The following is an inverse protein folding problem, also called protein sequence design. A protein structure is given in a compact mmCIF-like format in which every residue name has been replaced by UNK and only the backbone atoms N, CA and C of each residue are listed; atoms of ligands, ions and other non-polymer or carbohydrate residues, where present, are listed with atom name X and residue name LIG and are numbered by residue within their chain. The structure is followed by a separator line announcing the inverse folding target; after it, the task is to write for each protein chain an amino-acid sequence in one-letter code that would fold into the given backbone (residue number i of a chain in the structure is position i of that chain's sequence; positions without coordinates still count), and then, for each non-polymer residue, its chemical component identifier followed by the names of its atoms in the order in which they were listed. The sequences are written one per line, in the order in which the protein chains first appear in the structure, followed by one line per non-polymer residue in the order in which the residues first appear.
data_IF_095576907564
#
_entry.id   IF_095576907564
#
_cell.length_a   1.000
_cell.length_b   1.000
_cell.length_c   1.000
_cell.angle_alpha   90.00
_cell.angle_beta   90.00
_cell.angle_gamma   90.00
#
_symmetry.space_group_name_H-M   'P 1'
#
loop_
_entity.id
_entity.type
_entity.pdbx_description
1 polymer ?
#
# COMPACT_ATOMS: atom_id res chain seq x y z
N UNK A 1 9.08 -25.42 -46.92
CA UNK A 1 9.57 -25.86 -45.71
C UNK A 1 9.12 -25.00 -44.41
N UNK A 2 8.79 -26.03 -43.36
CA UNK A 2 8.15 -25.80 -42.47
C UNK A 2 8.55 -24.64 -41.70
N UNK A 3 7.67 -23.60 -41.67
CA UNK A 3 7.28 -22.50 -40.47
C UNK A 3 6.21 -23.00 -39.53
N UNK A 4 6.19 -24.12 -38.35
CA UNK A 4 5.86 -24.64 -37.42
C UNK A 4 6.82 -23.85 -36.26
N UNK A 5 7.02 -22.68 -36.21
CA UNK A 5 7.58 -22.07 -35.03
C UNK A 5 6.01 -22.33 -33.64
N UNK A 6 6.03 -23.12 -33.18
CA UNK A 6 5.76 -23.21 -31.80
C UNK A 6 5.74 -22.25 -31.40
N UNK A 7 4.72 -21.10 -31.25
CA UNK A 7 4.85 -19.54 -30.40
C UNK A 7 4.91 -20.90 -28.90
N UNK A 8 6.12 -20.62 -27.87
CA UNK A 8 5.81 -21.29 -26.60
C UNK A 8 4.65 -20.16 -26.12
N UNK A 9 3.66 -20.62 -25.37
CA UNK A 9 2.95 -19.89 -24.66
C UNK A 9 3.56 -18.85 -23.58
N UNK A 10 2.96 -17.78 -22.87
CA UNK A 10 3.09 -17.26 -22.53
C UNK A 10 3.28 -17.44 -20.66
N UNK A 11 2.45 -18.47 -20.30
CA UNK A 11 2.93 -19.82 -19.09
C UNK A 11 4.42 -20.27 -19.41
N UNK A 12 4.70 -20.96 -20.58
CA UNK A 12 5.69 -21.39 -21.02
C UNK A 12 6.93 -20.83 -21.11
N UNK A 13 6.94 -19.36 -21.68
CA UNK A 13 8.31 -18.53 -21.22
C UNK A 13 8.36 -17.52 -19.77
N UNK A 14 6.96 -17.63 -18.97
CA UNK A 14 6.79 -17.42 -17.63
C UNK A 14 7.91 -18.84 -16.72
N UNK A 15 7.44 -20.06 -17.06
CA UNK A 15 8.02 -20.90 -16.51
C UNK A 15 9.93 -21.14 -16.48
N UNK A 16 10.60 -20.82 -18.02
CA UNK A 16 11.57 -21.02 -18.10
C UNK A 16 12.36 -20.02 -17.83
N UNK A 17 11.60 -18.89 -18.00
CA UNK A 17 12.62 -17.58 -17.71
C UNK A 17 12.52 -16.38 -16.81
N UNK A 18 11.14 -16.35 -15.99
CA UNK A 18 10.81 -15.77 -14.35
C UNK A 18 10.98 -16.98 -13.89
N UNK A 19 11.58 -15.53 -12.64
CA UNK A 19 12.26 -16.63 -11.02
C UNK A 19 10.83 -17.04 -10.66
N UNK A 20 10.72 -18.26 -10.00
CA UNK A 20 9.46 -18.66 -9.04
C UNK A 20 9.74 -18.29 -7.68
N UNK A 21 9.57 -16.95 -7.55
CA UNK A 21 9.92 -16.42 -6.29
C UNK A 21 8.13 -15.75 -5.89
N UNK A 22 7.40 -15.83 -6.74
CA UNK A 22 5.96 -16.11 -6.61
C UNK A 22 4.86 -17.51 -6.79
N UNK A 23 3.92 -17.42 -6.06
CA UNK A 23 3.10 -18.45 -6.23
C UNK A 23 1.62 -17.70 -6.97
N UNK A 24 2.04 -18.05 -8.39
CA UNK A 24 1.27 -17.46 -9.58
C UNK A 24 -0.23 -17.83 -9.52
N UNK A 25 -1.35 -17.06 -9.79
CA UNK A 25 -2.49 -18.01 -10.01
C UNK A 25 -2.03 -18.35 -12.16
N UNK A 26 -2.95 -19.52 -12.11
CA UNK A 26 -3.03 -20.11 -13.38
C UNK A 26 -3.62 -19.62 -14.73
N UNK A 27 -3.98 -18.27 -14.63
CA UNK A 27 -4.57 -17.63 -15.41
C UNK A 27 -3.03 -16.32 -16.22
N UNK A 28 -3.56 -16.07 -17.32
CA UNK A 28 -2.67 -14.99 -18.36
C UNK A 28 -3.72 -14.06 -18.34
N UNK A 29 -3.36 -12.39 -17.66
CA UNK A 29 -4.05 -11.29 -17.84
C UNK A 29 -3.69 -10.48 -19.09
N UNK A 30 -3.99 -10.53 -19.93
CA UNK A 30 -4.22 -9.47 -21.62
C UNK A 30 -4.47 -8.24 -21.40
N UNK A 31 -5.69 -8.03 -20.85
CA UNK A 31 -6.18 -6.67 -20.84
C UNK A 31 -6.95 -6.32 -19.82
N UNK A 32 -6.39 -4.69 -19.24
CA UNK A 32 -7.87 -4.66 -18.59
C UNK A 32 -8.68 -3.21 -18.71
N UNK A 33 -9.79 -3.07 -18.29
CA UNK A 33 -10.68 -1.78 -18.25
C UNK A 33 -11.43 -1.52 -17.22
N UNK A 34 -11.11 -0.34 -16.48
CA UNK A 34 -12.30 -0.05 -15.06
C UNK A 34 -11.72 -1.65 -14.39
N UNK A 35 -12.66 -1.64 -13.83
CA UNK A 35 -12.42 -2.80 -12.39
C UNK A 35 -12.61 -4.33 -12.97
N UNK A 36 -12.05 -4.11 -14.43
CA UNK A 36 -12.16 -5.68 -15.32
C UNK A 36 -10.83 -5.94 -15.79
N UNK A 37 -10.57 -7.03 -16.03
CA UNK A 37 -9.68 -7.93 -16.36
C UNK A 37 -10.15 -8.98 -17.37
N UNK A 38 -9.29 -9.44 -18.60
CA UNK A 38 -9.22 -10.45 -19.44
C UNK A 38 -7.86 -11.12 -19.49
N UNK A 39 -8.51 -12.70 -19.26
CA UNK A 39 -7.29 -13.28 -19.73
C UNK A 39 -7.36 -13.41 -21.51
N UNK A 40 -6.40 -14.42 -21.59
CA UNK A 40 -5.88 -15.15 -23.18
C UNK A 40 -7.03 -15.87 -23.53
N UNK A 41 -7.68 -16.67 -22.76
CA UNK A 41 -8.92 -17.11 -23.43
C UNK A 41 -10.23 -16.62 -23.19
N UNK A 42 -10.00 -14.98 -23.33
CA UNK A 42 -11.25 -13.91 -22.98
C UNK A 42 -12.00 -14.26 -22.03
N UNK A 43 -11.70 -14.73 -20.96
CA UNK A 43 -12.72 -14.81 -19.91
C UNK A 43 -12.68 -13.59 -18.94
N UNK A 44 -13.68 -12.74 -18.64
CA UNK A 44 -13.83 -11.66 -17.54
C UNK A 44 -13.49 -12.24 -16.56
N UNK A 45 -12.92 -10.83 -15.71
CA UNK A 45 -12.79 -10.83 -14.20
C UNK A 45 -13.17 -9.89 -13.32
N UNK A 46 -13.94 -9.57 -12.50
CA UNK A 46 -13.81 -8.15 -11.44
C UNK A 46 -12.45 -8.62 -10.59
N UNK A 47 -11.56 -7.83 -11.27
CA UNK A 47 -10.49 -7.09 -10.26
C UNK A 47 -10.24 -6.81 -8.92
N UNK A 48 -10.84 -6.66 -8.00
CA UNK A 48 -10.53 -7.08 -6.55
C UNK A 48 -9.28 -7.00 -5.85
N UNK A 49 -8.05 -7.17 -6.72
CA UNK A 49 -7.04 -7.10 -5.72
C UNK A 49 -6.12 -5.66 -6.10
N UNK A 50 -6.55 -5.53 -7.46
CA UNK A 50 -6.25 -3.75 -8.24
C UNK A 50 -4.86 -3.78 -7.91
N UNK A 51 -4.17 -4.73 -8.67
CA UNK A 51 -2.50 -4.69 -8.53
C UNK A 51 -2.12 -4.70 -7.11
N UNK A 52 -2.99 -5.16 -5.86
CA UNK A 52 -2.43 -5.05 -4.16
C UNK A 52 -2.81 -3.45 -4.37
N UNK A 53 -4.11 -2.80 -4.20
CA UNK A 53 -3.95 -1.83 -4.37
C UNK A 53 -3.73 -0.37 -5.10
N UNK A 54 -2.78 -0.58 -6.13
CA UNK A 54 -2.15 -0.24 -7.04
C UNK A 54 -2.87 0.59 -7.69
N UNK A 55 -3.68 -0.24 -8.69
CA UNK A 55 -4.83 0.61 -9.76
C UNK A 55 -5.85 0.91 -9.41
N UNK A 56 -5.84 2.21 -8.42
CA UNK A 56 -6.42 2.99 -7.24
C UNK A 56 -7.74 3.97 -8.61
N UNK A 57 -7.41 3.97 -9.73
CA UNK A 57 -8.36 4.17 -10.95
C UNK A 57 -8.92 3.44 -11.79
N UNK A 58 -8.77 1.70 -11.21
CA UNK A 58 -9.00 0.75 -12.16
C UNK A 58 -7.75 0.55 -13.33
N UNK A 59 -7.96 -0.48 -14.20
CA UNK A 59 -7.35 -0.35 -15.23
C UNK A 59 -7.65 0.66 -16.55
N UNK A 60 -6.34 1.37 -17.01
CA UNK A 60 -6.38 2.25 -17.97
C UNK A 60 -7.71 2.83 -18.17
N UNK A 61 -7.09 3.89 -16.94
CA UNK A 61 -8.85 5.14 -16.89
C UNK A 61 -8.14 6.25 -18.26
N UNK A 62 -8.90 6.81 -18.86
CA UNK A 62 -8.88 7.69 -20.10
C UNK A 62 -8.08 8.99 -19.74
N UNK A 63 -8.20 9.27 -18.52
CA UNK A 63 -7.05 10.94 -18.14
C UNK A 63 -6.07 10.42 -17.68
N UNK A 64 -6.29 9.44 -17.13
CA UNK A 64 -4.92 8.71 -17.13
C UNK A 64 -4.01 8.32 -17.61
N UNK A 65 -4.36 7.80 -18.68
CA UNK A 65 -3.67 7.06 -20.17
C UNK A 65 -3.36 8.64 -21.33
N UNK A 66 -3.90 9.42 -20.81
CA UNK A 66 -3.92 10.48 -21.74
C UNK A 66 -2.60 11.39 -21.65
N UNK A 67 -2.63 11.39 -20.05
CA UNK A 67 -1.35 12.09 -19.52
C UNK A 67 -0.37 11.37 -19.41
N UNK A 68 -0.02 10.31 -19.48
CA UNK A 68 0.82 9.49 -19.71
C UNK A 68 1.72 9.34 -20.71
N UNK A 69 0.80 8.89 -21.83
CA UNK A 69 0.87 9.51 -23.14
C UNK A 69 1.93 10.76 -23.63
N UNK A 70 0.86 11.83 -23.53
CA UNK A 70 1.19 13.21 -23.35
C UNK A 70 2.50 13.31 -22.68
N UNK A 71 2.97 12.94 -21.37
CA UNK A 71 4.35 13.28 -20.92
C UNK A 71 5.46 12.40 -21.61
N UNK A 72 4.99 11.13 -22.01
CA UNK A 72 6.02 10.46 -22.92
C UNK A 72 6.81 11.10 -23.83
N UNK A 73 5.90 11.49 -24.79
CA UNK A 73 5.75 12.59 -25.82
C UNK A 73 6.83 13.80 -25.93
N UNK A 74 6.67 14.40 -24.34
CA UNK A 74 7.40 15.68 -23.93
C UNK A 74 9.19 15.44 -23.23
N UNK A 75 8.85 14.56 -22.09
CA UNK A 75 9.90 14.47 -21.09
C UNK A 75 10.13 13.23 -20.43
N UNK A 76 10.77 12.12 -20.69
CA UNK A 76 10.52 11.26 -19.61
C UNK A 76 11.39 11.19 -18.15
N UNK A 77 12.66 11.70 -18.45
CA UNK A 77 13.57 11.13 -17.44
C UNK A 77 14.17 12.57 -17.14
N UNK A 78 15.20 13.32 -16.41
CA UNK A 78 16.12 14.45 -16.11
C UNK A 78 17.15 14.16 -15.25
N UNK A 79 17.01 12.92 -14.50
CA UNK A 79 17.89 12.79 -13.39
C UNK A 79 17.62 14.27 -11.79
N UNK A 80 17.41 13.95 -10.79
CA UNK A 80 17.34 15.12 -9.90
C UNK A 80 18.16 15.82 -9.65
N UNK A 81 19.43 16.41 -10.62
CA UNK A 81 19.89 17.06 -10.83
C UNK A 81 19.04 18.46 -11.30
N UNK A 82 18.56 18.22 -12.01
CA UNK A 82 17.51 19.35 -12.83
C UNK A 82 16.63 19.16 -11.92
N UNK A 83 15.92 20.30 -11.85
CA UNK A 83 14.35 21.15 -11.55
C UNK A 83 13.19 20.54 -12.87
N UNK A 84 12.43 19.97 -12.90
CA UNK A 84 10.70 20.24 -13.18
C UNK A 84 9.82 20.27 -13.39
N UNK A 85 8.43 20.75 -14.16
CA UNK A 85 7.48 21.78 -13.08
C UNK A 85 6.87 20.75 -12.80
N UNK A 86 6.63 19.03 -13.33
CA UNK A 86 5.42 17.94 -12.95
C UNK A 86 5.92 17.58 -11.91
N UNK A 87 7.35 17.31 -11.33
CA UNK A 87 7.85 17.15 -9.86
C UNK A 87 7.15 18.25 -8.89
N UNK A 88 7.47 19.49 -9.38
CA UNK A 88 7.05 20.28 -8.58
C UNK A 88 5.78 21.08 -7.93
N UNK A 89 4.94 20.78 -8.79
CA UNK A 89 3.16 20.78 -9.25
C UNK A 89 2.62 19.45 -8.18
N UNK A 90 3.27 18.07 -8.46
CA UNK A 90 2.82 16.79 -7.37
C UNK A 90 3.58 16.78 -5.92
N UNK A 91 4.75 17.97 -6.29
CA UNK A 91 5.21 18.04 -4.38
C UNK A 91 4.15 19.13 -3.79
N UNK A 92 3.68 19.99 -4.65
CA UNK A 92 3.49 21.24 -4.04
C UNK A 92 1.68 20.25 -3.81
N UNK A 93 1.12 19.59 -4.45
CA UNK A 93 -0.48 19.08 -4.27
C UNK A 93 -0.32 17.74 -3.21
N UNK A 94 0.79 17.36 -2.68
CA UNK A 94 1.16 16.68 -1.87
C UNK A 94 1.46 16.72 -0.05
N UNK A 95 1.89 18.45 -0.34
CA UNK A 95 2.25 19.32 0.68
C UNK A 95 0.59 19.80 1.13
N UNK A 96 0.05 20.18 0.06
CA UNK A 96 -1.60 21.04 0.36
C UNK A 96 -2.35 19.56 0.95
N UNK A 97 -2.30 18.48 1.06
CA UNK A 97 -2.88 17.38 1.23
C UNK A 97 -2.25 16.72 2.92
N UNK A 98 -1.14 16.84 2.94
CA UNK A 98 -0.49 16.59 4.40
C UNK A 98 -0.24 17.59 5.09
N UNK A 99 -0.06 18.39 4.76
CA UNK A 99 -0.09 19.99 5.42
C UNK A 99 1.44 20.22 5.35
N UNK A 100 2.42 21.23 5.73
CA UNK A 100 3.37 22.33 5.31
C UNK A 100 4.67 21.59 5.63
N UNK A 101 5.76 21.09 4.59
CA UNK A 101 6.72 20.22 5.03
C UNK A 101 7.74 20.00 3.57
N UNK A 102 8.08 18.81 3.40
CA UNK A 102 8.74 18.70 2.12
C UNK A 102 8.87 17.59 1.51
N UNK A 103 8.85 16.80 0.35
CA UNK A 103 8.68 15.28 -0.29
C UNK A 103 9.66 15.66 -1.02
N UNK A 104 10.05 14.20 -0.64
CA UNK A 104 11.18 12.96 -1.26
C UNK A 104 10.89 12.48 -2.35
N UNK A 105 10.44 11.98 -3.40
CA UNK A 105 10.00 10.71 -4.65
C UNK A 105 11.19 9.79 -4.62
N UNK A 106 10.48 8.52 -4.54
CA UNK A 106 11.34 7.41 -5.09
C UNK A 106 10.40 6.41 -6.21
N UNK A 107 10.37 4.86 -6.34
CA UNK A 107 9.94 4.47 -6.95
C UNK A 107 8.93 3.71 -6.95
N UNK A 108 8.85 3.18 -5.45
CA UNK A 108 8.15 2.40 -4.54
C UNK A 108 8.48 2.31 -3.02
N UNK A 109 7.24 1.70 -2.82
CA UNK A 109 6.56 1.53 -1.32
C UNK A 109 8.15 1.65 -0.30
N UNK A 110 8.72 0.38 -0.67
CA UNK A 110 10.14 -0.07 -0.21
C UNK A 110 10.89 0.81 -0.20
N UNK A 111 11.57 2.05 -1.08
CA UNK A 111 12.19 2.63 -1.41
C UNK A 111 11.33 3.81 -0.33
N UNK A 112 10.42 3.82 -0.25
CA UNK A 112 9.56 4.97 0.66
C UNK A 112 9.73 5.04 2.17
N UNK A 113 9.68 3.43 2.21
CA UNK A 113 9.87 3.05 4.00
C UNK A 113 11.54 3.14 3.88
N UNK A 114 12.11 2.66 3.62
CA UNK A 114 13.72 2.53 3.34
C UNK A 114 13.79 4.49 3.92
N UNK A 115 13.43 5.15 3.30
CA UNK A 115 13.38 6.81 3.35
C UNK A 115 13.27 6.95 4.70
N UNK A 116 12.32 6.25 5.28
CA UNK A 116 12.03 6.95 6.47
C UNK A 116 12.59 6.54 7.55
N UNK A 117 12.93 4.89 7.31
CA UNK A 117 14.17 4.02 8.28
C UNK A 117 15.39 5.27 8.50
N UNK A 118 15.94 5.49 7.34
CA UNK A 118 17.06 6.59 7.42
C UNK A 118 16.83 7.96 7.84
N UNK A 119 15.63 8.66 7.28
CA UNK A 119 15.19 10.08 8.29
C UNK A 119 14.92 9.72 10.03
N UNK A 120 14.30 8.46 10.36
CA UNK A 120 14.64 8.42 11.86
C UNK A 120 15.95 8.17 12.36
N UNK A 121 16.64 7.81 11.65
CA UNK A 121 18.48 7.46 12.07
C UNK A 121 19.20 8.87 11.87
N UNK A 122 19.01 10.21 11.01
CA UNK A 122 19.62 11.03 11.23
C UNK A 122 18.43 11.88 12.44
N UNK A 123 17.25 11.76 12.33
CA UNK A 123 16.53 12.60 13.55
C UNK A 123 17.14 12.04 15.01
N UNK A 124 17.62 10.57 14.73
CA UNK A 124 18.36 10.10 16.52
C UNK A 124 19.97 10.70 16.46
N UNK A 125 20.58 11.04 15.10
CA UNK A 125 21.55 11.26 15.54
C UNK A 125 21.18 12.87 15.66
N UNK A 126 20.43 13.80 15.66
CA UNK A 126 20.08 15.33 15.77
C UNK A 126 20.17 15.53 17.50
N UNK A 127 19.31 14.12 17.49
CA UNK A 127 18.86 14.07 19.07
C UNK A 127 20.13 13.77 20.05
N UNK A 128 20.93 13.17 19.64
CA UNK A 128 21.82 12.73 20.43
C UNK A 128 23.49 12.86 20.55
N UNK A 129 23.38 13.74 19.02
CA UNK A 129 24.64 14.48 18.94
C UNK A 129 25.67 13.57 18.84
N UNK A 130 25.57 12.25 18.08
CA UNK A 130 26.24 11.28 17.77
C UNK A 130 25.59 10.12 17.14
N UNK A 131 26.42 9.91 16.19
CA UNK A 131 26.13 8.55 15.41
C UNK A 131 25.71 6.99 16.29
N UNK A 132 24.90 5.94 16.19
CA UNK A 132 25.25 5.05 16.88
C UNK A 132 24.74 5.00 18.48
N UNK A 133 24.28 6.29 18.94
CA UNK A 133 23.60 6.25 20.51
C UNK A 133 22.02 6.03 20.06
N UNK A 134 21.30 6.54 19.25
CA UNK A 134 19.83 6.48 19.31
C UNK A 134 19.37 6.68 18.01
N UNK A 135 18.83 5.60 17.58
CA UNK A 135 19.00 4.69 16.19
C UNK A 135 17.45 4.12 15.88
N UNK A 136 16.81 3.29 17.23
CA UNK A 136 16.38 2.56 17.28
C UNK A 136 14.41 2.77 16.88
N UNK A 137 14.10 2.05 16.05
CA UNK A 137 12.61 2.07 15.38
C UNK A 137 12.28 1.27 16.09
N UNK A 138 10.85 1.47 16.92
CA UNK A 138 9.58 0.57 17.24
C UNK A 138 8.49 0.53 15.95
N UNK A 139 8.91 -0.76 15.82
CA UNK A 139 7.14 -1.28 14.80
C UNK A 139 6.27 -2.05 15.14
N UNK A 140 5.20 -2.37 14.96
CA UNK A 140 3.98 -3.18 15.57
C UNK A 140 4.25 -4.57 14.51
N UNK A 141 4.54 -5.71 15.88
CA UNK A 141 4.09 -7.07 15.18
C UNK A 141 3.26 -7.22 14.13
N UNK A 142 3.68 -7.89 13.49
CA UNK A 142 2.85 -8.46 12.23
C UNK A 142 2.83 -7.12 10.63
N UNK A 143 3.80 -6.25 11.32
CA UNK A 143 3.69 -5.12 10.15
C UNK A 143 4.59 -5.25 9.19
N UNK A 144 4.40 -4.79 8.39
CA UNK A 144 5.02 -4.77 6.23
C UNK A 144 5.35 -3.51 6.06
N UNK A 145 6.25 -3.41 5.99
CA UNK A 145 7.37 -2.30 5.71
C UNK A 145 8.22 -2.63 4.60
N UNK A 146 7.72 -3.78 3.36
CA UNK A 146 8.94 -3.55 2.51
C UNK A 146 9.57 -4.78 2.51
N UNK A 147 10.45 -5.30 1.30
CA UNK A 147 11.35 -6.59 0.90
C UNK A 147 12.71 -6.09 0.96
N UNK A 148 12.99 -4.52 1.45
CA UNK A 148 14.47 -4.49 0.95
C UNK A 148 14.96 -4.37 2.64
N UNK A 149 16.12 -4.54 3.15
CA UNK A 149 16.84 -4.84 3.66
C UNK A 149 16.58 -4.18 5.15
N UNK A 150 16.32 -2.95 4.95
CA UNK A 150 15.93 -1.81 5.97
C UNK A 150 14.10 -2.57 6.52
N UNK A 151 13.75 -2.53 5.24
CA UNK A 151 11.95 -2.73 5.86
C UNK A 151 11.75 -3.67 5.86
N UNK A 152 12.43 -4.62 5.01
CA UNK A 152 12.59 -6.38 5.63
C UNK A 152 12.87 -6.39 7.15
N UNK A 153 13.58 -5.68 7.80
CA UNK A 153 14.09 -5.67 9.36
C UNK A 153 12.53 -5.13 10.03
N UNK A 154 12.11 -3.91 9.57
CA UNK A 154 10.95 -3.23 10.05
C UNK A 154 9.61 -4.25 9.99
N UNK A 155 9.61 -5.31 9.40
CA UNK A 155 8.63 -6.35 9.01
C UNK A 155 8.80 -7.92 9.63
N UNK A 156 8.60 -8.20 11.20
CA UNK A 156 8.70 -9.26 12.13
C UNK A 156 7.92 -10.42 12.07
N UNK A 157 7.95 -10.77 10.24
CA UNK A 157 7.18 -11.71 9.73
C UNK A 157 8.59 -12.73 9.40
N UNK A 158 8.90 -13.96 9.83
CA UNK A 158 9.73 -15.23 10.03
C UNK A 158 9.53 -15.71 8.90
N UNK A 159 8.25 -15.99 7.34
CA UNK A 159 8.47 -16.18 6.48
C UNK A 159 8.79 -15.20 5.40
N UNK A 160 9.25 -13.90 5.71
CA UNK A 160 9.63 -12.90 5.20
C UNK A 160 11.16 -12.79 5.28
N UNK A 161 11.96 -12.65 7.02
CA UNK A 161 12.99 -12.42 7.20
C UNK A 161 14.07 -13.93 6.91
N UNK A 162 13.06 -15.22 7.23
CA UNK A 162 13.88 -16.43 6.39
C UNK A 162 14.91 -16.58 5.25
N UNK A 163 16.52 -16.98 5.60
CA UNK A 163 17.32 -17.24 4.37
C UNK A 163 18.30 -15.99 4.44
N UNK A 164 17.78 -14.94 5.09
CA UNK A 164 18.24 -13.06 5.24
C UNK A 164 19.30 -12.68 6.28
N UNK A 165 18.79 -13.88 7.04
CA UNK A 165 19.56 -13.25 8.20
C UNK A 165 21.65 -12.88 7.88
N UNK A 166 22.65 -11.87 8.60
CA UNK A 166 21.37 -11.40 9.58
C UNK A 166 20.94 -10.12 8.78
N UNK A 167 19.88 -9.64 10.22
CA UNK A 167 18.88 -8.29 9.49
C UNK A 167 19.84 -7.38 10.19
N UNK A 168 19.08 -5.76 9.75
CA UNK A 168 19.75 -4.58 9.86
C UNK A 168 19.33 -4.63 11.23
N UNK A 169 20.04 -3.80 12.48
CA UNK A 169 19.95 -4.08 13.81
C UNK A 169 19.21 -2.43 14.16
N UNK A 170 18.92 -2.32 15.13
CA UNK A 170 17.66 -1.37 16.02
C UNK A 170 16.81 -1.40 15.55
N UNK A 171 15.45 -2.64 15.44
CA UNK A 171 14.26 -3.01 15.44
C UNK A 171 13.66 -3.61 16.77
N UNK A 172 12.62 -2.81 17.26
CA UNK A 172 11.85 -3.21 18.34
C UNK A 172 10.43 -3.35 17.68
N UNK A 173 9.74 -4.37 18.77
CA UNK A 173 8.30 -4.54 18.25
C UNK A 173 7.32 -4.78 19.57
N UNK A 174 5.88 -3.95 19.61
CA UNK A 174 4.84 -3.82 20.07
C UNK A 174 4.28 -4.40 19.31
N UNK A 175 2.84 -4.90 20.26
CA UNK A 175 1.50 -5.02 19.96
C UNK A 175 0.81 -4.15 19.36
N UNK A 176 0.07 -4.33 18.51
CA UNK A 176 -1.26 -3.10 17.94
C UNK A 176 -1.93 -3.22 18.70
N UNK A 177 -2.39 -2.04 18.90
CA UNK A 177 -3.17 -1.51 19.39
C UNK A 177 -3.31 -1.54 21.31
N UNK A 178 -2.04 -1.93 21.42
CA UNK A 178 -1.38 -2.26 23.25
C UNK A 178 -0.42 -1.14 22.98
N UNK A 179 -1.02 0.25 23.65
CA UNK A 179 -0.05 1.22 23.95
C UNK A 179 1.38 0.73 24.87
N UNK A 180 0.90 0.66 26.13
CA UNK A 180 1.96 -0.23 26.81
C UNK A 180 3.06 -0.72 26.31
N UNK A 181 2.74 -1.62 25.46
CA UNK A 181 3.75 -3.11 24.82
C UNK A 181 5.16 -1.70 24.17
N UNK A 182 4.10 -0.70 23.51
CA UNK A 182 4.92 0.72 22.98
C UNK A 182 5.97 0.84 24.00
N UNK A 183 5.36 1.93 24.79
CA UNK A 183 6.08 2.42 25.72
C UNK A 183 6.87 1.72 26.87
N UNK A 184 6.92 0.13 27.01
CA UNK A 184 7.94 -0.52 27.43
C UNK A 184 8.86 -0.46 26.96
N UNK A 185 9.19 -0.62 25.63
CA UNK A 185 10.18 -0.30 24.39
C UNK A 185 11.20 1.22 24.11
N UNK A 186 10.17 2.21 24.61
CA UNK A 186 10.83 3.20 24.46
C UNK A 186 12.22 3.46 25.73
N UNK A 187 13.39 3.69 25.09
CA UNK A 187 14.46 4.26 25.74
C UNK A 187 15.37 5.39 24.86
N UNK A 188 16.84 5.68 25.83
CA UNK A 188 17.35 6.51 24.87
C UNK A 188 18.25 6.40 23.84
N UNK A 189 18.00 4.77 23.13
CA UNK A 189 18.43 4.36 22.06
C UNK A 189 17.13 4.75 20.99
N UNK A 190 15.98 5.40 20.93
CA UNK A 190 14.48 4.97 20.59
C UNK A 190 14.56 6.71 19.88
N UNK A 191 14.22 6.32 18.36
CA UNK A 191 14.61 7.56 17.46
C UNK A 191 13.17 8.20 17.07
N UNK A 192 12.04 7.06 16.53
CA UNK A 192 10.77 6.74 16.01
C UNK A 192 9.98 5.69 16.61
N UNK A 193 9.17 5.74 16.35
CA UNK A 193 7.36 4.87 15.97
C UNK A 193 7.43 4.88 14.77
N UNK A 194 6.92 3.70 14.21
CA UNK A 194 6.90 3.28 12.52
C UNK A 194 5.48 2.29 12.82
N UNK A 195 4.79 2.69 11.98
CA UNK A 195 3.16 2.32 11.95
C UNK A 195 2.34 2.20 10.69
N UNK A 196 1.49 1.03 10.39
CA UNK A 196 0.69 0.94 9.31
C UNK A 196 -0.42 1.41 10.01
N UNK A 197 -1.65 2.50 9.35
CA UNK A 197 -2.62 2.93 10.18
C UNK A 197 -3.96 1.84 10.41
N UNK A 198 -3.48 1.00 9.04
CA UNK A 198 -4.19 -0.53 8.80
C UNK A 198 -3.04 -1.34 8.33
N UNK A 199 -2.99 -1.97 8.87
CA UNK A 199 -2.02 -3.48 8.61
C UNK A 199 -2.73 -4.14 7.45
N UNK A 200 -1.67 -4.11 6.06
CA UNK A 200 -2.68 -4.40 5.15
C UNK A 200 -2.20 -5.83 4.74
N UNK A 201 -0.86 -6.17 5.19
CA UNK A 201 -0.51 -8.08 4.72
C UNK A 201 -0.93 -8.88 5.50
N UNK A 202 -0.98 -8.46 6.87
CA UNK A 202 -1.72 -9.22 7.98
C UNK A 202 -2.81 -10.01 8.32
N UNK A 203 -3.53 -9.31 7.63
CA UNK A 203 -4.88 -9.43 7.59
C UNK A 203 -6.07 -7.81 7.77
N UNK A 204 -5.47 -6.97 7.47
CA UNK A 204 -6.48 -5.68 7.19
C UNK A 204 -6.70 -5.55 8.96
N UNK A 205 -5.45 -5.18 9.92
CA UNK A 205 -5.66 -5.24 11.11
C UNK A 205 -5.80 -3.33 11.16
N UNK A 206 -6.78 -2.57 12.05
CA UNK A 206 -6.86 -1.13 11.78
C UNK A 206 -6.44 -0.89 13.00
N UNK A 207 -5.30 -0.02 13.35
CA UNK A 207 -4.94 0.94 14.45
C UNK A 207 -6.58 1.47 15.05
N UNK A 208 -6.61 1.35 16.47
CA UNK A 208 -7.68 2.47 17.03
C UNK A 208 -7.20 4.18 17.67
N UNK A 209 -8.06 4.74 17.02
CA UNK A 209 -7.89 6.11 17.33
C UNK A 209 -7.15 6.38 18.82
N UNK A 210 -7.98 5.31 19.80
CA UNK A 210 -6.95 5.44 21.13
C UNK A 210 -5.48 5.32 21.18
N UNK A 211 -5.40 4.08 20.39
CA UNK A 211 -3.82 3.84 20.21
C UNK A 211 -3.03 4.94 19.44
N UNK A 212 -3.36 5.45 17.94
CA UNK A 212 -3.18 6.04 17.39
C UNK A 212 -2.33 7.00 18.35
N UNK A 213 -3.48 7.97 19.17
CA UNK A 213 -3.27 9.16 19.57
C UNK A 213 -2.44 8.74 21.12
N UNK A 214 -2.28 8.17 21.70
CA UNK A 214 -1.39 7.41 22.37
C UNK A 214 0.04 7.51 22.12
N UNK A 215 0.12 7.08 21.07
CA UNK A 215 1.58 6.55 20.12
C UNK A 215 2.11 8.29 20.03
N UNK A 216 1.33 9.74 19.30
CA UNK A 216 1.20 10.42 19.01
C UNK A 216 1.80 11.16 20.12
N UNK A 217 1.24 11.21 21.28
CA UNK A 217 1.60 11.73 22.81
C UNK A 217 2.77 10.90 23.31
N UNK A 218 2.99 9.44 22.69
CA UNK A 218 4.76 8.99 23.51
C UNK A 218 5.29 9.80 22.60
N UNK A 219 5.11 9.89 21.54
CA UNK A 219 6.68 10.61 20.72
C UNK A 219 6.87 11.78 21.11
N UNK A 220 6.18 12.67 21.30
CA UNK A 220 5.69 14.18 21.83
C UNK A 220 6.79 14.51 23.35
N UNK A 221 5.95 13.01 24.35
CA UNK A 221 6.63 13.05 25.56
C UNK A 221 8.40 12.63 25.22
N UNK A 222 8.98 12.08 24.45
CA UNK A 222 10.03 11.23 24.24
C UNK A 222 10.89 12.12 23.35
N UNK A 223 10.39 12.86 22.26
CA UNK A 223 10.94 13.47 21.02
C UNK A 223 11.24 12.27 20.59
N UNK A 224 10.59 11.83 20.08
CA UNK A 224 10.27 10.26 18.82
C UNK A 224 9.72 11.41 17.58
N UNK A 225 10.21 10.50 16.50
CA UNK A 225 9.88 11.02 15.17
C UNK A 225 7.93 9.67 15.20
N UNK A 226 6.86 10.17 14.99
CA UNK A 226 5.80 9.30 14.46
C UNK A 226 5.85 9.16 12.76
N UNK A 227 6.20 8.13 12.51
CA UNK A 227 6.37 7.55 10.91
C UNK A 227 4.84 6.21 11.17
N UNK A 228 4.25 6.92 9.71
CA UNK A 228 2.93 6.48 9.08
C UNK A 228 3.65 5.83 7.64
N UNK A 229 3.58 4.28 7.76
CA UNK A 229 2.85 3.84 6.29
C UNK A 229 1.89 3.60 6.02
N UNK A 230 1.29 4.28 4.80
CA UNK A 230 0.42 4.70 4.27
C UNK A 230 0.51 4.44 2.81
N UNK A 231 1.52 3.40 2.41
CA UNK A 231 1.26 2.75 1.32
C UNK A 231 0.20 1.97 0.88
N UNK A 232 -0.52 1.15 1.26
CA UNK A 232 -1.24 0.23 1.11
C UNK A 232 -2.95 1.14 1.48
N UNK A 233 -2.92 1.86 2.86
CA UNK A 233 -3.77 2.60 3.08
C UNK A 233 -4.59 4.02 2.45
N UNK A 234 -2.96 4.69 2.06
CA UNK A 234 -3.41 6.07 1.53
C UNK A 234 -3.63 6.55 0.13
N UNK A 235 -3.98 7.73 -0.48
CA UNK A 235 -4.73 7.85 -1.77
C UNK A 235 -6.33 7.71 -2.05
N UNK A 236 -6.75 7.88 -1.22
CA UNK A 236 -8.53 7.94 -1.05
C UNK A 236 -8.81 6.18 -0.90
N UNK A 237 -8.15 5.25 -0.65
CA UNK A 237 -8.38 3.79 -0.26
C UNK A 237 -9.42 3.78 1.09
N UNK A 238 -9.32 4.36 2.20
CA UNK A 238 -10.34 4.29 2.66
C UNK A 238 -11.51 5.47 3.01
N UNK A 239 -11.78 6.34 1.77
CA UNK A 239 -12.89 7.33 1.78
C UNK A 239 -12.04 8.69 2.20
N UNK A 240 -10.78 8.80 2.74
CA UNK A 240 -9.80 9.92 2.79
C UNK A 240 -8.88 9.84 2.16
N UNK A 241 -7.94 11.35 2.33
CA UNK A 241 -6.73 10.99 1.06
C UNK A 241 -5.74 10.31 2.19
N UNK A 242 -5.67 10.44 3.01
CA UNK A 242 -4.95 9.52 4.12
C UNK A 242 -5.37 8.96 5.01
N UNK A 243 -5.05 7.56 5.62
CA UNK A 243 -5.76 7.21 6.41
C UNK A 243 -5.78 7.49 7.54
N UNK A 244 -4.69 7.95 8.21
CA UNK A 244 -4.67 8.55 9.56
C UNK A 244 -5.59 9.88 9.62
N UNK A 245 -6.00 10.92 8.72
CA UNK A 245 -6.91 11.44 8.68
C UNK A 245 -8.38 11.44 9.17
N UNK A 246 -8.83 9.84 9.29
CA UNK A 246 -9.80 9.23 10.41
C UNK A 246 -9.55 9.31 11.99
N UNK A 247 -8.30 9.68 12.40
CA UNK A 247 -8.10 9.41 13.92
C UNK A 247 -7.62 11.27 14.09
N UNK A 248 -7.64 11.80 13.29
CA UNK A 248 -7.17 13.15 13.71
C UNK A 248 -5.72 13.75 14.26
N UNK A 249 -5.11 12.41 14.27
CA UNK A 249 -3.47 12.03 14.65
C UNK A 249 -2.74 12.85 13.53
N UNK A 250 -1.79 13.77 13.52
CA UNK A 250 -0.08 14.31 12.49
C UNK A 250 0.36 13.12 12.35
N UNK A 251 0.71 12.66 11.94
CA UNK A 251 2.69 12.27 11.49
C UNK A 251 3.67 12.97 11.78
N UNK A 252 4.55 12.51 11.75
CA UNK A 252 6.32 13.67 11.26
C UNK A 252 6.25 13.24 10.10
N UNK A 253 6.17 12.12 9.15
CA UNK A 253 6.35 12.04 8.50
C UNK A 253 5.47 10.37 7.89
N UNK A 254 5.43 10.44 6.25
CA UNK A 254 4.39 9.89 5.85
C UNK A 254 4.84 9.25 4.36
N UNK A 255 5.23 7.53 4.14
CA UNK A 255 5.06 7.22 3.07
C UNK A 255 4.13 7.00 2.44
N UNK A 256 4.10 6.77 0.96
CA UNK A 256 2.89 6.86 0.14
C UNK A 256 3.88 6.13 -1.04
N UNK A 257 3.32 4.96 -1.88
CA UNK A 257 3.09 4.61 -3.16
C UNK A 257 2.14 3.84 -3.74
N UNK A 258 2.14 2.90 -4.36
CA UNK A 258 0.62 2.35 -4.51
C UNK A 258 -0.17 2.84 -5.47
N UNK A 259 -1.27 3.71 -4.92
CA UNK A 259 -2.38 3.89 -5.51
C UNK A 259 -2.11 5.52 -6.29
N UNK A 260 -1.06 5.88 -5.02
CA UNK A 260 -0.20 7.35 -6.01
C UNK A 260 0.07 7.29 -7.01
N UNK A 261 0.52 6.08 -8.17
CA UNK A 261 0.84 5.90 -8.96
C UNK A 261 -0.26 6.05 -10.21
N UNK A 262 -1.41 5.30 -10.09
CA UNK A 262 -2.51 4.24 -10.30
C UNK A 262 -2.31 3.35 -11.51
N UNK A 263 -0.73 2.64 -10.89
CA UNK A 263 -0.29 1.64 -12.11
C UNK A 263 0.91 2.11 -12.43
N UNK A 264 1.62 3.53 -12.33
CA UNK A 264 2.36 3.74 -12.55
C UNK A 264 3.35 3.76 -11.40
N UNK A 265 4.94 3.20 -11.22
CA UNK A 265 5.99 2.95 -10.47
C UNK A 265 6.44 4.10 -9.80
N UNK A 266 5.65 5.16 -8.81
CA UNK A 266 6.32 6.12 -7.96
C UNK A 266 6.20 5.82 -6.10
N UNK A 267 7.07 6.41 -5.68
CA UNK A 267 7.26 6.56 -4.11
C UNK A 267 7.37 7.87 -3.98
N UNK A 268 6.96 8.04 -2.43
CA UNK A 268 7.69 9.24 -2.18
C UNK A 268 6.96 9.18 -0.72
N UNK A 269 8.17 10.26 0.26
CA UNK A 269 7.80 10.38 1.59
C UNK A 269 7.20 12.21 1.58
N UNK A 270 6.51 11.90 2.67
CA UNK A 270 6.39 13.82 3.09
C UNK A 270 7.19 14.09 4.22
N UNK A 271 7.48 14.86 4.71
CA UNK A 271 7.93 15.05 6.00
C UNK A 271 7.47 16.51 6.52
N UNK A 272 6.75 16.41 8.19
CA UNK A 272 6.61 18.13 8.36
C UNK A 272 8.03 18.72 8.24
N UNK A 273 7.92 20.03 9.05
CA UNK A 273 8.51 21.06 8.81
C UNK A 273 10.15 20.55 9.67
N UNK A 274 9.61 20.17 11.03
CA UNK A 274 10.08 19.68 12.37
C UNK A 274 11.55 18.33 11.65
N UNK A 275 11.51 17.92 10.53
CA UNK A 275 12.07 16.74 9.93
C UNK A 275 12.84 17.04 8.51
N UNK A 276 11.86 18.26 7.79
CA UNK A 276 12.04 17.95 6.44
C UNK A 276 13.55 18.85 6.12
N UNK A 277 14.82 19.44 7.08
CA UNK A 277 15.80 19.54 6.82
C UNK A 277 16.94 18.42 7.32
N UNK A 278 16.20 17.23 8.00
CA UNK A 278 16.95 16.16 8.52
C UNK A 278 17.83 15.33 6.41
N UNK A 279 17.56 15.28 5.56
CA UNK A 279 17.94 15.45 4.79
C UNK A 279 18.76 16.27 3.98
N UNK A 280 19.92 16.19 3.73
CA UNK A 280 20.82 17.22 3.10
C UNK A 280 21.41 16.34 1.57
N UNK A 281 22.35 17.69 0.83
CA UNK A 281 22.48 16.91 -0.17
C UNK A 281 24.05 15.92 0.11
N UNK A 282 23.36 14.90 -0.56
CA UNK A 282 23.85 13.56 -0.21
C UNK A 282 23.89 12.70 0.62
N UNK A 283 22.81 12.77 1.37
CA UNK A 283 22.55 12.27 2.52
C UNK A 283 22.03 10.81 2.05
N UNK A 284 20.70 11.11 1.32
CA UNK A 284 20.00 10.22 0.06
C UNK A 284 20.02 10.28 -1.30
N UNK A 285 19.18 8.96 -2.06
CA UNK A 285 19.20 9.71 -3.32
C UNK A 285 18.36 8.22 -4.43
N UNK A 286 17.58 8.62 -5.52
CA UNK A 286 17.49 7.79 -6.34
C UNK A 286 17.81 8.26 -7.35
N UNK A 287 17.93 7.62 -8.58
CA UNK A 287 17.94 7.82 -9.84
C UNK A 287 16.90 8.37 -10.53
N UNK A 288 15.97 7.59 -10.29
CA UNK A 288 14.83 7.52 -11.17
C UNK A 288 13.08 8.00 -10.37
N UNK A 289 13.72 8.13 -9.12
CA UNK A 289 12.31 8.87 -8.30
C UNK A 289 11.87 10.31 -8.33
N UNK A 290 10.28 10.65 -8.86
CA UNK A 290 9.97 11.81 -9.37
C UNK A 290 10.19 11.85 -10.96
N UNK A 291 10.86 11.15 -11.24
CA UNK A 291 10.88 11.31 -13.04
C UNK A 291 9.59 11.88 -13.69
N UNK A 292 9.43 13.28 -14.46
CA UNK A 292 8.65 13.37 -15.31
C UNK A 292 7.47 12.39 -15.42
N UNK A 293 7.71 11.69 -16.35
CA UNK A 293 6.88 10.11 -16.43
C UNK A 293 5.39 9.99 -15.55
N UNK A 294 6.64 9.52 -14.34
CA UNK A 294 5.80 8.89 -12.98
C UNK A 294 5.09 10.16 -12.22
N UNK A 295 5.19 11.28 -12.67
CA UNK A 295 4.96 12.54 -11.70
C UNK A 295 3.48 12.56 -12.30
N UNK A 296 3.81 12.84 -13.82
CA UNK A 296 2.98 13.34 -14.94
C UNK A 296 1.38 11.60 -14.25
N UNK A 297 1.66 10.81 -14.09
CA UNK A 297 0.96 9.58 -13.58
C UNK A 297 0.31 9.68 -12.66
N UNK A 298 0.97 10.36 -12.07
CA UNK A 298 0.55 10.89 -10.01
C UNK A 298 -0.32 11.73 -9.78
N UNK A 299 0.08 12.96 -10.82
CA UNK A 299 -0.88 14.11 -11.14
C UNK A 299 -2.70 13.48 -11.41
N UNK A 300 -2.24 13.01 -12.63
CA UNK A 300 -3.63 12.42 -13.23
C UNK A 300 -4.61 11.58 -11.97
N UNK A 301 -3.78 10.84 -10.97
CA UNK A 301 -4.15 10.19 -10.05
C UNK A 301 -5.29 11.35 -8.80
N UNK A 302 -4.52 12.43 -8.76
CA UNK A 302 -4.86 13.59 -8.07
C UNK A 302 -6.29 13.88 -8.59
N UNK A 303 -5.99 14.52 -10.01
CA UNK A 303 -6.96 15.09 -10.95
C UNK A 303 -8.15 14.01 -10.96
N UNK A 304 -8.58 13.02 -11.57
CA UNK A 304 -9.46 12.51 -11.20
C UNK A 304 -10.29 11.89 -9.74
N UNK A 305 -9.59 12.11 -8.91
CA UNK A 305 -9.75 11.09 -7.68
C UNK A 305 -10.99 13.30 -7.25
N UNK A 306 -10.28 13.98 -7.65
CA UNK A 306 -11.35 15.24 -7.07
C UNK A 306 -12.14 15.32 -8.27
N UNK A 307 -12.04 15.45 -9.29
CA UNK A 307 -13.42 15.73 -10.76
C UNK A 307 -14.09 14.30 -10.33
N UNK A 308 -13.92 13.70 -10.08
CA UNK A 308 -15.03 12.38 -9.79
C UNK A 308 -15.28 12.16 -8.50
N UNK A 309 -15.09 12.81 -7.60
CA UNK A 309 -15.45 12.93 -6.26
C UNK A 309 -14.77 11.89 -5.46
N UNK A 310 -13.90 10.93 -6.02
CA UNK A 310 -14.00 9.71 -5.33
C UNK A 310 -13.56 9.67 -4.01
N UNK A 311 -13.17 10.35 -2.93
CA UNK A 311 -13.36 10.44 -1.47
C UNK A 311 -14.26 10.24 -1.24
N UNK A 312 -15.90 11.15 -1.74
CA UNK A 312 -16.94 10.74 -0.99
C UNK A 312 -17.58 9.75 -2.02
N UNK A 313 -17.38 8.93 -2.74
CA UNK A 313 -17.97 7.54 -3.20
C UNK A 313 -17.41 6.45 -2.93
N UNK A 314 -15.55 6.29 -2.02
CA UNK A 314 -15.64 5.26 -1.32
C UNK A 314 -16.08 5.20 -0.23
N UNK A 315 -16.56 6.71 0.29
CA UNK A 315 -16.81 6.75 1.74
C UNK A 315 -18.22 6.41 1.60
N UNK A 316 -19.12 6.88 1.16
CA UNK A 316 -21.00 6.10 0.63
C UNK A 316 -21.08 5.06 0.22
N UNK A 317 -20.04 4.19 -0.37
CA UNK A 317 -20.49 2.95 -0.96
C UNK A 317 -20.03 2.06 -0.43
N UNK A 318 -19.02 2.19 0.63
CA UNK A 318 -18.16 1.18 1.51
C UNK A 318 -18.85 0.78 2.47
N UNK A 319 -19.83 1.16 2.95
CA UNK A 319 -20.67 1.45 3.97
C UNK A 319 -21.61 0.18 3.80
N UNK A 320 -22.21 0.29 2.78
CA UNK A 320 -23.33 -0.42 2.47
C UNK A 320 -22.59 -2.43 2.06
N UNK A 321 -21.75 -1.97 1.39
CA UNK A 321 -21.02 -3.23 0.87
C UNK A 321 -19.83 -3.69 2.20
N UNK A 322 -19.61 -3.38 2.79
CA UNK A 322 -19.07 -3.42 4.36
C UNK A 322 -20.10 -4.32 4.94
N UNK A 323 -20.91 -4.16 5.11
CA UNK A 323 -22.13 -4.50 5.79
C UNK A 323 -22.96 -5.74 5.53
N UNK A 324 -23.13 -5.66 3.63
CA UNK A 324 -23.37 -6.90 3.00
C UNK A 324 -22.88 -7.90 2.97
N UNK A 325 -21.14 -7.71 2.94
CA UNK A 325 -20.52 -8.90 3.12
C UNK A 325 -20.32 -9.39 4.92
N UNK A 326 -20.37 -8.49 5.79
CA UNK A 326 -20.75 -8.87 7.23
C UNK A 326 -22.21 -9.57 7.72
N UNK A 327 -23.15 -9.37 6.78
CA UNK A 327 -24.12 -10.79 6.38
C UNK A 327 -23.34 -11.93 6.51
N UNK A 328 -22.73 -11.89 5.65
CA UNK A 328 -22.30 -13.03 5.36
C UNK A 328 -21.75 -14.08 6.50
N UNK A 329 -21.00 -13.47 7.13
CA UNK A 329 -20.43 -13.84 8.76
C UNK A 329 -21.95 -14.74 9.42
N UNK A 330 -23.64 -13.96 8.87
CA UNK A 330 -24.03 -14.69 9.86
C UNK A 330 -25.17 -15.73 9.08
N UNK A 331 -24.77 -15.78 7.42
CA UNK A 331 -25.12 -17.00 6.66
C UNK A 331 -24.56 -17.91 7.27
N UNK A 332 -23.39 -17.71 7.29
CA UNK A 332 -22.03 -19.00 6.80
C UNK A 332 -21.22 -19.13 7.98
N UNK A 333 -21.60 -19.10 9.58
CA UNK A 333 -20.58 -18.65 10.39
C UNK A 333 -19.64 -19.75 11.03
N UNK A 334 -19.70 -20.94 10.23
CA UNK A 334 -18.64 -22.02 10.23
C UNK A 334 -17.77 -21.76 9.58
N UNK A 335 -17.71 -20.52 8.25
CA UNK A 335 -17.05 -20.39 7.36
C UNK A 335 -16.09 -18.40 7.28
N UNK A 336 -17.33 -18.14 7.02
CA UNK A 336 -16.56 -16.92 7.54
C UNK A 336 -17.20 -16.33 9.02
N UNK A 337 -15.45 -15.80 9.76
CA UNK A 337 -15.42 -15.55 10.93
C UNK A 337 -15.54 -13.77 11.31
N UNK A 338 -15.07 -13.12 10.22
CA UNK A 338 -15.42 -11.58 10.55
C UNK A 338 -15.11 -11.07 9.38
N UNK A 339 -15.67 -9.70 9.10
CA UNK A 339 -15.16 -8.52 8.23
C UNK A 339 -15.23 -7.52 8.99
N UNK A 340 -13.26 -7.08 8.52
CA UNK A 340 -13.10 -5.85 9.08
C UNK A 340 -12.42 -4.73 7.80
N UNK A 341 -11.96 -3.95 8.11
CA UNK A 341 -11.27 -2.48 7.21
C UNK A 341 -12.38 -1.67 6.95
N UNK A 342 -12.02 -0.38 6.38
CA UNK A 342 -12.86 1.01 5.85
C UNK A 342 -12.27 0.91 4.58
N UNK A 343 -13.43 1.78 3.85
CA UNK A 343 -13.31 1.84 2.52
C UNK A 343 -13.19 0.49 1.99
N UNK A 344 -12.32 1.17 0.93
CA UNK A 344 -12.01 -0.02 -0.30
C UNK A 344 -10.85 -0.82 0.32
N UNK A 345 -10.46 -1.04 1.46
CA UNK A 345 -9.29 -2.04 1.98
C UNK A 345 -10.31 -2.52 2.67
N UNK A 346 -10.51 -4.04 2.75
CA UNK A 346 -11.93 -4.97 3.63
C UNK A 346 -10.94 -6.19 3.20
N UNK A 347 -10.57 -6.79 4.27
CA UNK A 347 -10.95 -8.39 4.73
C UNK A 347 -12.00 -8.98 5.05
N UNK A 348 -12.05 -10.47 4.18
CA UNK A 348 -12.86 -11.50 5.10
C UNK A 348 -12.09 -12.50 5.41
N UNK A 349 -12.37 -12.68 7.14
CA UNK A 349 -11.62 -13.40 7.55
C UNK A 349 -12.05 -14.99 7.71
N UNK A 350 -11.59 -15.96 6.91
CA UNK A 350 -12.08 -17.67 6.69
C UNK A 350 -11.97 -18.11 8.20
N UNK A 351 -12.75 -18.91 8.55
CA UNK A 351 -12.25 -20.24 9.52
C UNK A 351 -11.29 -21.21 9.37
N UNK A 352 -10.54 -21.28 7.94
CA UNK A 352 -9.79 -22.04 7.71
C UNK A 352 -9.19 -21.65 6.47
N UNK A 353 -7.96 -22.18 5.38
CA UNK A 353 -7.03 -21.78 4.49
C UNK A 353 -7.97 -21.17 3.65
N UNK A 354 -7.60 -19.33 2.98
CA UNK A 354 -8.04 -19.25 1.97
C UNK A 354 -7.76 -19.91 0.57
N UNK A 355 -6.74 -20.31 0.05
CA UNK A 355 -6.44 -20.61 -0.63
C UNK A 355 -7.33 -21.31 -1.72
N UNK A 356 -8.25 -22.31 -1.23
CA UNK A 356 -9.65 -23.15 -1.73
C UNK A 356 -10.60 -21.64 -2.12
N UNK A 357 -11.03 -20.92 -1.18
CA UNK A 357 -12.23 -19.98 -1.52
C UNK A 357 -11.58 -18.67 -2.76
N UNK A 358 -10.43 -18.54 -2.54
CA UNK A 358 -9.50 -17.19 -3.59
C UNK A 358 -9.91 -18.32 -4.83
N UNK A 359 -8.93 -19.54 -4.89
CA UNK A 359 -9.84 -19.98 -6.29
C UNK A 359 -10.79 -20.44 -6.63
N UNK A 360 -11.92 -20.87 -6.04
CA UNK A 360 -13.09 -20.88 -6.76
C UNK A 360 -14.03 -19.50 -6.34
N UNK A 361 -13.17 -18.41 -6.09
CA UNK A 361 -13.69 -16.68 -6.51
C UNK A 361 -13.36 -16.65 -7.86
N UNK A 362 -12.06 -16.67 -7.82
CA UNK A 362 -11.31 -16.56 -9.04
C UNK A 362 -12.43 -17.70 -10.63
N UNK A 363 -12.39 -18.80 -10.07
CA UNK A 363 -13.47 -19.64 -11.00
C UNK A 363 -15.04 -18.67 -11.11
N UNK A 364 -15.46 -17.79 -10.71
CA UNK A 364 -16.76 -17.35 -10.12
C UNK A 364 -16.39 -15.98 -10.77
N UNK A 365 -15.14 -15.75 -11.43
CA UNK A 365 -14.98 -14.73 -12.04
C UNK A 365 -14.87 -13.08 -11.12
N UNK A 366 -13.92 -13.62 -9.85
CA UNK A 366 -14.14 -12.75 -9.07
C UNK A 366 -12.11 -12.89 -8.46
N UNK A 367 -11.37 -11.54 -8.92
CA UNK A 367 -9.82 -12.13 -8.47
C UNK A 367 -9.83 -11.24 -7.17
N UNK A 368 -9.63 -12.03 -5.83
CA UNK A 368 -9.18 -11.54 -4.78
C UNK A 368 -7.50 -12.12 -4.58
N UNK A 369 -6.95 -11.03 -2.93
CA UNK A 369 -5.87 -11.69 -2.41
C UNK A 369 -6.06 -11.87 -1.10
N UNK A 370 -5.17 -13.41 -0.94
CA UNK A 370 -4.69 -13.81 0.30
C UNK A 370 -4.32 -12.79 1.24
N UNK A 371 -4.74 -12.54 2.57
CA UNK A 371 -3.94 -12.34 3.76
C UNK A 371 -3.43 -12.92 4.57
N UNK A 372 -2.54 -12.31 5.75
CA UNK A 372 -2.22 -13.04 6.93
C UNK A 372 -3.80 -13.80 7.66
N UNK A 373 -3.47 -14.72 8.29
CA UNK A 373 -4.36 -14.49 9.58
C UNK A 373 -6.00 -15.08 8.81
N UNK A 374 -5.79 -15.73 7.53
CA UNK A 374 -6.96 -16.92 6.82
C UNK A 374 -7.65 -15.72 6.38
N UNK A 375 -6.86 -14.13 5.47
CA UNK A 375 -8.26 -13.27 5.35
C UNK A 375 -8.08 -13.38 3.83
N UNK A 376 -9.32 -12.96 3.00
CA UNK A 376 -9.19 -12.96 2.07
C UNK A 376 -9.59 -11.02 1.73
N UNK A 377 -8.61 -10.73 1.05
CA UNK A 377 -8.34 -9.23 0.90
C UNK A 377 -9.25 -8.91 -0.24
N UNK A 378 -10.34 -7.70 0.29
CA UNK A 378 -10.72 -6.96 -0.98
C UNK A 378 -10.33 -5.59 -1.32
N UNK A 379 -9.99 -5.07 -2.45
CA UNK A 379 -9.38 -4.09 -2.99
C UNK A 379 -9.53 -3.60 -4.06
N UNK A 380 -11.57 -3.03 -4.43
CA UNK A 380 -11.57 -3.14 -6.04
C UNK A 380 -11.07 -1.34 -5.81
N UNK A 381 -11.26 -0.77 -7.33
CA UNK A 381 -10.57 0.33 -7.44
C UNK A 381 -11.12 1.17 -6.99
N UNK A 382 -10.91 2.72 -6.54
CA UNK A 382 -11.74 3.79 -6.09
C UNK A 382 -12.92 4.09 -6.48
N UNK A 383 -13.07 3.80 -7.99
CA UNK A 383 -14.36 4.09 -8.74
C UNK A 383 -15.12 2.90 -9.14
N UNK A 384 -14.91 1.79 -8.41
CA UNK A 384 -15.89 0.68 -8.86
C UNK A 384 -17.39 1.32 -8.45
N UNK A 385 -18.09 0.31 -8.98
CA UNK A 385 -19.30 0.67 -9.26
C UNK A 385 -20.51 0.16 -8.27
N UNK A 386 -21.25 0.26 -7.40
CA UNK A 386 -22.22 -0.17 -6.99
C UNK A 386 -22.73 -1.45 -7.38
N UNK A 387 -22.96 -1.78 -8.71
CA UNK A 387 -23.41 -3.15 -9.27
C UNK A 387 -22.16 -4.43 -9.19
N UNK A 388 -20.54 -3.59 -9.32
CA UNK A 388 -19.33 -4.59 -9.04
C UNK A 388 -19.85 -4.86 -7.78
N UNK A 389 -19.67 -3.78 -6.81
CA UNK A 389 -19.87 -4.09 -5.35
C UNK A 389 -20.44 -5.71 -4.94
N UNK A 390 -21.85 -5.07 -5.39
CA UNK A 390 -23.04 -6.05 -5.16
C UNK A 390 -22.72 -7.28 -5.85
N UNK A 391 -21.93 -7.20 -7.12
CA UNK A 391 -21.74 -8.68 -7.49
C UNK A 391 -20.95 -9.26 -6.81
N UNK A 392 -19.73 -8.86 -6.31
CA UNK A 392 -18.86 -9.50 -5.64
C UNK A 392 -18.92 -9.57 -4.49
N UNK A 393 -20.30 -9.58 -3.45
CA UNK A 393 -21.36 -10.17 -2.78
C UNK A 393 -21.90 -11.67 -3.00
N UNK A 394 -22.46 -11.80 -3.95
CA UNK A 394 -23.23 -12.62 -4.48
C UNK A 394 -22.29 -13.67 -5.18
N UNK A 395 -20.87 -13.42 -5.46
CA UNK A 395 -20.15 -14.33 -5.95
C UNK A 395 -19.67 -15.04 -4.29
N UNK A 396 -19.72 -14.31 -3.66
CA UNK A 396 -19.17 -14.98 -2.25
C UNK A 396 -19.98 -15.66 -1.96
N UNK A 397 -21.50 -15.32 -1.78
CA UNK A 397 -22.50 -16.00 -1.25
C UNK A 397 -22.43 -17.43 -2.13
N UNK A 398 -21.95 -17.59 -3.22
CA UNK A 398 -22.47 -18.49 -4.55
C UNK A 398 -20.95 -19.53 -3.94
N UNK A 399 -20.02 -18.98 -3.78
CA UNK A 399 -18.93 -19.74 -3.43
C UNK A 399 -19.01 -20.39 -1.96
N UNK A 400 -19.82 -19.62 -0.89
CA UNK A 400 -19.84 -19.98 0.58
C UNK A 400 -20.69 -21.68 0.18
N UNK A 401 -22.42 -20.85 -0.56
CA UNK A 401 -22.83 -22.65 -0.60
C UNK A 401 -22.54 -23.29 -0.84
N UNK A 402 -21.28 -23.88 -2.45
CA UNK A 402 -20.68 -24.86 -2.93
C UNK A 402 -19.76 -25.69 -1.82
N UNK A 403 -19.06 -25.02 -0.90
CA UNK A 403 -18.44 -25.46 -0.21
C UNK A 403 -18.50 -25.73 1.52
#
# INVERSE_FOLDING_TARGET
MNESLIRSSAADLYDAHVMKNYARQAITLVRGSGTRVWDDQGVAYLDFTSGIAVNALGHCHPAWVAAVRQQAGELIHTSNLFRHPVQAELARRLVDRAGPGRVFFCNSGAEADEALIKLARLHGVRKAGAEGKCYKIICALQAFHGRMFGGMSATPQEKIQRGFRPLVPGFAFGELNNLQSFADLVDDQTAAIFVETIQGESGINPCTTEFLFGLRRLCDRHGLLLLVDEVQCGIGRTGKFFAFEHTGVRPDAIAMAKGLGGGFPIGAIWTGEGAAELFQPGSHGTTFGGTPLACAAALAVFDVIEREQLLAHVTNASGPWIKALAGLAQEFPKQVLAVRGRGFLVGVQMAGDTAPAVTALREQGLLTAPAGGNVIRLLPPLNVSSADLAKSVEIFRTVLKGG
#
